data_IF_244914753452
#
_entry.id   IF_244914753452
#
_cell.length_a   1.000
_cell.length_b   1.000
_cell.length_c   1.000
_cell.angle_alpha   90.00
_cell.angle_beta   90.00
_cell.angle_gamma   90.00
#
_symmetry.space_group_name_H-M   'P 1'
#
loop_
_entity.id
_entity.type
_entity.pdbx_description
1 polymer ?
#
# COMPACT_ATOMS: atom_id res chain seq x y z
N UNK A 1 22.29 -20.43 -0.74
CA UNK A 1 20.78 -20.39 -1.00
C UNK A 1 19.61 -21.12 0.08
N UNK A 2 19.14 -19.71 0.50
CA UNK A 2 18.00 -19.95 1.72
C UNK A 2 17.34 -21.34 1.04
N UNK A 3 17.01 -22.32 1.72
CA UNK A 3 15.88 -23.53 1.31
C UNK A 3 14.78 -22.76 1.85
N UNK A 4 13.46 -23.20 0.28
CA UNK A 4 12.61 -22.60 0.85
C UNK A 4 11.79 -23.44 1.57
N UNK A 5 10.87 -22.62 2.59
CA UNK A 5 10.14 -23.15 3.61
C UNK A 5 9.17 -23.92 2.83
N UNK A 6 8.91 -25.73 3.78
CA UNK A 6 8.08 -26.50 2.67
C UNK A 6 6.56 -25.87 3.26
N UNK A 7 6.08 -25.17 3.47
CA UNK A 7 4.60 -24.39 3.38
C UNK A 7 4.86 -23.52 1.83
N UNK A 8 5.59 -23.20 1.35
CA UNK A 8 5.95 -22.31 0.06
C UNK A 8 5.70 -23.03 -1.12
N UNK A 9 4.66 -23.22 -1.78
CA UNK A 9 4.61 -24.10 -3.16
C UNK A 9 5.44 -23.15 -3.98
N UNK A 10 5.16 -22.08 -4.58
CA UNK A 10 6.32 -21.65 -5.29
C UNK A 10 6.82 -19.98 -5.19
N UNK A 11 8.21 -20.16 -5.28
CA UNK A 11 8.54 -18.41 -5.40
C UNK A 11 8.18 -17.45 -6.51
N UNK A 12 7.39 -16.40 -5.90
CA UNK A 12 6.61 -15.77 -7.38
C UNK A 12 7.65 -14.48 -7.60
N UNK A 13 8.73 -14.31 -6.45
CA UNK A 13 9.32 -12.78 -6.70
C UNK A 13 10.18 -13.09 -6.28
N UNK A 14 11.76 -12.99 -6.03
CA UNK A 14 12.73 -13.32 -5.36
C UNK A 14 13.29 -11.88 -4.88
N UNK A 15 14.29 -12.04 -3.84
CA UNK A 15 14.84 -10.77 -3.04
C UNK A 15 15.33 -9.94 -4.30
N UNK A 16 16.40 -10.39 -4.92
CA UNK A 16 16.47 -9.55 -6.44
C UNK A 16 15.09 -8.31 -7.05
N UNK A 17 14.55 -9.49 -7.23
CA UNK A 17 13.30 -9.45 -8.10
C UNK A 17 12.25 -7.69 -7.14
N UNK A 18 12.20 -8.05 -5.86
CA UNK A 18 11.59 -6.89 -5.11
C UNK A 18 12.65 -5.98 -5.01
N UNK A 19 13.79 -5.97 -4.93
CA UNK A 19 14.81 -4.88 -4.61
C UNK A 19 14.94 -3.99 -5.76
N UNK A 20 14.85 -4.33 -6.87
CA UNK A 20 14.58 -3.77 -8.20
C UNK A 20 13.37 -3.07 -8.73
N UNK A 21 12.25 -3.78 -8.28
CA UNK A 21 10.52 -2.84 -8.09
C UNK A 21 11.06 -2.15 -7.41
N UNK A 22 11.32 -2.12 -5.77
CA UNK A 22 11.08 -0.76 -4.84
C UNK A 22 11.81 -0.10 -5.41
N UNK A 23 13.16 -0.16 -5.54
CA UNK A 23 14.23 0.91 -6.33
C UNK A 23 13.40 1.67 -7.13
N UNK A 24 12.68 1.08 -8.41
CA UNK A 24 12.14 1.83 -9.21
C UNK A 24 11.15 2.33 -9.08
N UNK A 25 10.26 2.13 -8.24
CA UNK A 25 9.22 2.72 -6.97
C UNK A 25 9.62 4.14 -6.49
N UNK A 26 10.65 4.16 -6.02
CA UNK A 26 11.20 4.85 -5.20
C UNK A 26 11.69 6.17 -5.91
N UNK A 27 12.60 5.60 -7.31
CA UNK A 27 12.85 7.05 -8.24
C UNK A 27 11.62 7.43 -8.79
N UNK A 28 10.61 6.96 -9.09
CA UNK A 28 9.09 7.44 -9.57
C UNK A 28 9.16 8.30 -8.71
N UNK A 29 8.45 7.92 -7.53
CA UNK A 29 7.88 8.60 -6.44
C UNK A 29 8.51 9.90 -6.14
N UNK A 30 10.50 9.53 -5.87
CA UNK A 30 11.06 11.22 -5.73
C UNK A 30 10.97 11.86 -6.79
N UNK A 31 11.15 11.53 -8.26
CA UNK A 31 10.34 12.61 -9.78
C UNK A 31 9.31 13.55 -9.14
N UNK A 32 8.19 12.14 -8.98
CA UNK A 32 6.46 13.22 -9.22
C UNK A 32 6.37 13.94 -7.58
N UNK A 33 7.13 13.90 -6.98
CA UNK A 33 7.12 14.63 -5.66
C UNK A 33 7.99 15.38 -5.55
N UNK A 34 9.02 15.46 -6.38
CA UNK A 34 9.85 16.89 -6.32
C UNK A 34 9.20 18.03 -5.84
N UNK A 35 9.29 18.72 -4.49
CA UNK A 35 9.27 20.21 -4.54
C UNK A 35 7.66 20.11 -3.81
N UNK A 36 7.10 18.69 -3.40
CA UNK A 36 5.92 18.52 -2.72
C UNK A 36 5.90 18.24 -1.22
N UNK A 37 4.99 18.40 -0.41
CA UNK A 37 5.20 18.11 1.22
C UNK A 37 4.90 16.80 1.34
N UNK A 38 5.31 15.70 1.23
CA UNK A 38 5.19 14.53 0.84
C UNK A 38 5.20 13.46 2.35
N UNK A 39 3.40 12.74 2.40
CA UNK A 39 3.37 12.09 3.64
C UNK A 39 2.99 10.40 3.00
N UNK A 40 3.44 9.45 3.25
CA UNK A 40 3.88 8.44 3.15
C UNK A 40 2.92 7.88 4.74
N UNK A 41 1.68 7.54 3.89
CA UNK A 41 0.85 6.13 5.01
C UNK A 41 0.92 4.80 4.73
N UNK A 42 1.00 4.03 5.61
CA UNK A 42 0.98 2.54 5.49
C UNK A 42 0.06 2.31 6.49
N UNK A 43 -1.20 0.73 5.83
CA UNK A 43 -1.80 0.32 6.52
C UNK A 43 -1.19 -1.16 7.32
N UNK A 44 -1.59 -1.21 8.80
CA UNK A 44 -0.57 -2.23 9.07
C UNK A 44 -1.45 -3.29 9.23
N UNK A 45 -0.73 -4.31 9.24
CA UNK A 45 0.44 -5.12 9.86
C UNK A 45 1.37 -4.91 8.13
N UNK A 46 0.40 -5.07 7.61
CA UNK A 46 1.15 -6.14 6.10
C UNK A 46 2.75 -5.26 5.19
N UNK A 47 1.86 -3.90 5.06
CA UNK A 47 2.51 -2.76 4.55
C UNK A 47 3.27 -2.85 5.24
N UNK A 48 4.49 -2.78 6.30
CA UNK A 48 5.38 -2.55 7.09
C UNK A 48 6.66 -2.36 6.57
N UNK A 49 6.98 -4.01 5.69
CA UNK A 49 7.73 -4.10 5.66
C UNK A 49 7.98 -3.42 4.20
N UNK A 50 7.14 -3.48 3.44
CA UNK A 50 7.52 -2.83 2.25
C UNK A 50 7.70 -1.06 2.12
N UNK A 51 7.11 -0.76 3.25
CA UNK A 51 7.36 1.10 3.71
C UNK A 51 8.47 1.02 4.68
N UNK A 52 9.04 0.29 5.18
CA UNK A 52 10.30 0.44 5.74
C UNK A 52 11.46 -0.02 3.77
N UNK A 53 10.81 -0.34 3.12
CA UNK A 53 11.77 -0.87 2.00
C UNK A 53 11.96 0.64 1.31
N UNK A 54 10.73 1.14 0.80
CA UNK A 54 10.17 2.28 0.07
C UNK A 54 10.88 3.48 0.39
N UNK A 55 10.51 3.60 1.64
CA UNK A 55 10.88 5.33 2.33
C UNK A 55 12.65 5.12 2.25
N UNK A 56 13.21 4.52 2.05
CA UNK A 56 14.80 4.40 1.87
C UNK A 56 15.30 4.57 0.57
N UNK A 57 14.07 4.25 -0.37
CA UNK A 57 14.13 4.42 -1.68
C UNK A 57 14.28 5.88 -2.43
N UNK A 58 13.19 6.74 -1.55
CA UNK A 58 12.86 8.07 -1.92
C UNK A 58 14.29 9.54 -1.19
N UNK A 59 14.19 9.71 -2.08
CA UNK A 59 14.76 10.72 -2.03
C UNK A 59 14.76 12.31 -2.19
N UNK A 60 13.75 12.34 -0.58
CA UNK A 60 12.57 13.54 -0.58
C UNK A 60 12.65 13.48 0.91
N UNK A 61 12.83 14.83 1.78
CA UNK A 61 12.38 14.92 2.72
C UNK A 61 10.97 14.54 2.73
N UNK A 62 10.40 13.42 4.08
CA UNK A 62 9.06 12.78 3.76
C UNK A 62 8.25 12.84 5.18
N UNK A 63 7.51 12.29 5.62
CA UNK A 63 6.95 12.25 6.69
C UNK A 63 6.12 10.97 6.26
N UNK A 64 6.19 10.17 7.81
CA UNK A 64 5.99 8.60 7.75
C UNK A 64 4.63 8.45 8.51
N UNK A 65 3.69 7.94 8.46
CA UNK A 65 2.86 7.25 9.34
C UNK A 65 1.94 6.65 8.91
N UNK A 66 1.32 5.92 10.00
CA UNK A 66 0.58 4.28 10.17
C UNK A 66 -0.92 4.41 10.53
N UNK A 67 -2.08 3.50 9.77
CA UNK A 67 -3.06 3.47 10.23
C UNK A 67 -3.53 2.11 10.72
N UNK A 68 -4.26 1.74 11.60
CA UNK A 68 -4.42 0.33 11.47
C UNK A 68 -6.34 0.08 11.54
N UNK A 69 -6.53 -0.51 10.82
CA UNK A 69 -7.73 -1.00 10.52
C UNK A 69 -8.17 -2.75 10.76
N UNK A 70 -9.61 -2.38 11.13
CA UNK A 70 -10.42 -4.15 11.25
C UNK A 70 -11.47 -3.56 10.35
N UNK A 71 -11.74 -5.03 9.55
CA UNK A 71 -12.53 -5.31 8.48
C UNK A 71 -14.19 -5.50 10.05
N UNK A 72 -15.56 -5.03 9.70
CA UNK A 72 -16.32 -4.96 10.62
C UNK A 72 -17.10 -6.54 9.99
N UNK A 73 -17.34 -7.48 11.09
CA UNK A 73 -17.95 -8.56 11.16
C UNK A 73 -17.22 -10.02 10.47
N UNK A 74 -17.63 -11.28 11.40
CA UNK A 74 -16.98 -12.23 11.16
C UNK A 74 -17.12 -13.49 9.77
N UNK A 75 -17.70 -12.39 8.51
CA UNK A 75 -18.01 -13.28 7.14
C UNK A 75 -16.75 -12.97 6.28
N UNK A 76 -16.73 -14.33 5.28
CA UNK A 76 -15.72 -14.19 4.52
C UNK A 76 -16.36 -13.45 3.18
N UNK A 77 -16.57 -12.52 3.31
CA UNK A 77 -17.51 -11.63 2.72
C UNK A 77 -17.18 -10.20 3.57
N UNK A 78 -16.35 -9.01 3.05
CA UNK A 78 -16.19 -8.03 4.06
C UNK A 78 -17.14 -6.89 3.32
N UNK A 79 -18.14 -6.64 4.44
CA UNK A 79 -19.15 -5.44 4.30
C UNK A 79 -18.81 -4.18 3.54
N UNK A 80 -17.08 -3.86 3.54
CA UNK A 80 -16.58 -2.90 3.03
C UNK A 80 -16.59 -1.62 4.26
N UNK A 81 -17.06 -1.50 5.39
CA UNK A 81 -17.08 -0.99 6.82
C UNK A 81 -15.83 -1.38 7.71
N UNK A 82 -15.16 -0.58 7.42
CA UNK A 82 -14.21 -0.94 8.61
C UNK A 82 -14.30 0.07 9.87
N UNK A 83 -13.31 -0.46 10.66
CA UNK A 83 -13.23 0.43 12.33
C UNK A 83 -11.47 0.72 12.08
N UNK A 84 -11.50 2.16 12.37
CA UNK A 84 -10.03 2.83 12.71
C UNK A 84 -9.79 2.21 13.98
N UNK A 85 -8.32 1.51 14.21
CA UNK A 85 -7.91 0.59 15.45
C UNK A 85 -7.05 1.75 15.74
N UNK A 86 -5.96 2.15 14.61
CA UNK A 86 -5.16 3.43 14.98
C UNK A 86 -5.52 4.49 13.85
N UNK A 87 -5.25 5.33 14.45
CA UNK A 87 -5.63 6.82 13.50
C UNK A 87 -4.33 7.50 12.78
N UNK A 88 -3.83 8.43 12.48
CA UNK A 88 -2.80 9.40 12.15
C UNK A 88 -2.56 10.19 13.07
N UNK A 89 -1.25 10.73 13.64
CA UNK A 89 -1.09 11.38 14.67
C UNK A 89 -0.90 12.77 13.63
N UNK A 90 -0.32 12.72 12.64
CA UNK A 90 0.04 14.06 11.62
C UNK A 90 -1.30 14.16 11.19
N UNK A 91 -1.50 15.79 10.96
CA UNK A 91 -2.68 16.19 10.17
C UNK A 91 -1.95 16.34 8.71
N UNK A 92 -3.04 16.19 7.95
CA UNK A 92 -2.74 16.03 6.52
C UNK A 92 -3.22 16.93 5.49
N UNK A 93 -4.32 17.58 6.18
CA UNK A 93 -4.62 19.10 5.60
C UNK A 93 -3.88 19.76 4.80
N UNK A 94 -4.24 19.50 3.05
CA UNK A 94 -2.94 20.89 2.27
C UNK A 94 -1.79 19.70 2.10
N UNK A 95 -1.54 18.71 2.32
CA UNK A 95 -0.14 18.10 1.96
C UNK A 95 -0.29 16.83 0.94
N UNK A 96 0.26 15.85 0.31
CA UNK A 96 0.20 15.22 -0.71
C UNK A 96 0.89 13.95 -0.05
N UNK A 97 -0.75 13.07 -0.16
CA UNK A 97 -0.68 12.20 0.74
C UNK A 97 -0.74 10.90 -0.31
N UNK A 98 -0.03 10.07 -0.11
CA UNK A 98 0.76 8.49 -0.56
C UNK A 98 0.50 7.31 -0.16
N UNK A 99 -0.72 6.64 -0.31
CA UNK A 99 -1.14 5.08 0.42
C UNK A 99 -0.05 4.44 -0.09
N UNK A 100 0.40 3.32 1.38
CA UNK A 100 1.48 1.92 1.01
C UNK A 100 1.27 1.66 0.82
N UNK A 101 0.30 0.34 0.63
CA UNK A 101 -0.15 -1.04 0.19
C UNK A 101 0.70 -2.40 -0.29
N UNK A 102 0.75 -3.13 0.68
CA UNK A 102 1.73 -4.23 0.03
C UNK A 102 0.99 -5.27 -1.09
N UNK A 103 -0.37 -5.68 -0.58
CA UNK A 103 -1.51 -5.95 -1.97
C UNK A 103 -2.26 -5.80 -2.21
N UNK A 104 -3.07 -4.71 -3.26
CA UNK A 104 -4.35 -4.53 -3.44
C UNK A 104 -5.10 -5.68 -4.19
N UNK A 105 -5.76 -6.21 -3.28
CA UNK A 105 -6.78 -7.12 -3.87
C UNK A 105 -7.99 -6.69 -4.36
N UNK A 106 -9.39 -6.54 -4.01
CA UNK A 106 -10.68 -5.94 -4.11
C UNK A 106 -10.61 -4.78 -4.16
N UNK A 107 -9.84 -4.05 -2.91
CA UNK A 107 -9.71 -2.80 -2.51
C UNK A 107 -11.22 -1.65 -2.29
N UNK A 108 -11.45 -2.95 -1.68
CA UNK A 108 -12.99 -2.54 -0.43
C UNK A 108 -12.36 -1.11 0.58
N UNK A 109 -11.77 -2.34 1.12
CA UNK A 109 -11.02 -1.85 2.82
C UNK A 109 -10.52 -0.46 2.50
N UNK A 110 -9.91 -0.02 1.13
CA UNK A 110 -8.80 0.56 1.10
C UNK A 110 -9.61 2.07 0.16
N UNK A 111 -10.77 1.42 -0.47
CA UNK A 111 -11.76 2.78 -0.77
C UNK A 111 -12.25 3.27 0.52
N UNK A 112 -12.46 2.60 1.30
CA UNK A 112 -13.34 3.34 2.56
C UNK A 112 -12.65 4.15 3.74
N UNK A 113 -11.11 3.55 3.32
CA UNK A 113 -9.78 4.56 4.06
C UNK A 113 -9.98 5.85 3.36
N UNK A 114 -9.48 5.77 1.67
CA UNK A 114 -9.67 6.68 1.10
C UNK A 114 -10.52 7.69 1.22
N UNK A 115 -11.78 7.50 1.41
CA UNK A 115 -12.47 7.97 1.22
C UNK A 115 -13.15 8.97 2.94
N UNK A 116 -12.67 8.08 3.77
CA UNK A 116 -12.21 8.96 4.87
C UNK A 116 -10.96 10.07 5.13
N UNK A 117 -9.79 10.01 4.19
CA UNK A 117 -8.47 10.70 3.95
C UNK A 117 -8.95 11.76 3.09
N UNK A 118 -9.86 11.12 2.03
CA UNK A 118 -10.20 12.12 1.16
C UNK A 118 -10.54 13.82 2.35
N UNK A 119 -11.88 13.52 3.25
CA UNK A 119 -12.72 14.37 3.75
C UNK A 119 -11.90 14.81 4.92
N UNK A 120 -10.43 14.44 5.10
CA UNK A 120 -9.47 15.53 5.87
C UNK A 120 -8.65 16.38 4.76
N UNK A 121 -8.86 16.57 3.87
CA UNK A 121 -8.19 17.72 2.45
C UNK A 121 -7.11 17.88 2.72
N UNK A 122 -6.70 16.48 2.04
CA UNK A 122 -5.05 16.34 1.70
C UNK A 122 -4.92 17.56 0.30
N UNK A 123 -3.99 18.07 -0.12
CA UNK A 123 -3.70 18.41 -1.33
C UNK A 123 -3.95 17.42 -2.42
N UNK A 124 -3.15 16.11 -1.95
CA UNK A 124 -3.38 15.01 -3.32
C UNK A 124 -3.51 13.98 -2.23
N UNK A 125 -4.75 12.54 -2.77
CA UNK A 125 -4.63 11.49 -2.67
C UNK A 125 -4.08 10.36 -3.06
N UNK A 126 -3.23 9.53 -3.26
CA UNK A 126 -2.78 8.46 -4.43
C UNK A 126 -2.45 7.16 -3.63
N UNK A 127 -2.35 6.53 -4.22
CA UNK A 127 -1.80 4.82 -3.35
C UNK A 127 -0.29 4.25 -4.56
N UNK A 128 0.60 3.64 -3.68
CA UNK A 128 1.24 2.54 -4.26
C UNK A 128 1.28 1.41 -3.62
N UNK A 129 1.05 0.02 -4.78
CA UNK A 129 0.63 -0.90 -4.19
C UNK A 129 1.69 -1.39 -4.70
N UNK A 130 2.67 -2.47 -4.05
CA UNK A 130 3.78 -3.51 -4.38
C UNK A 130 3.23 -4.41 -5.48
N UNK A 131 2.04 -5.11 -4.78
CA UNK A 131 1.07 -6.20 -5.41
C UNK A 131 -0.14 -5.37 -6.08
N UNK A 132 -0.31 -5.96 -7.59
CA UNK A 132 -1.65 -5.72 -7.96
C UNK A 132 -2.32 -6.87 -7.95
N UNK A 133 -3.15 -7.46 -7.65
CA UNK A 133 -3.47 -8.58 -7.65
C UNK A 133 -4.85 -9.06 -9.02
N UNK A 134 -4.20 -9.71 -9.83
CA UNK A 134 -5.50 -9.99 -10.92
C UNK A 134 -6.83 -10.63 -10.61
N UNK A 135 -7.96 -9.97 -9.92
CA UNK A 135 -9.08 -9.99 -9.73
C UNK A 135 -10.05 -9.92 -10.50
N UNK A 136 -11.18 -11.53 -10.70
CA UNK A 136 -11.93 -10.90 -12.34
C UNK A 136 -13.14 -9.72 -11.30
N UNK A 137 -13.51 -9.95 -10.14
CA UNK A 137 -14.57 -8.78 -9.52
C UNK A 137 -14.04 -7.49 -9.06
N UNK A 138 -13.57 -6.65 -9.91
CA UNK A 138 -12.91 -5.13 -9.07
C UNK A 138 -14.19 -4.41 -8.78
N UNK A 139 -14.66 -5.06 -7.66
CA UNK A 139 -16.17 -3.95 -6.62
C UNK A 139 -15.63 -2.74 -6.62
N UNK A 140 -14.60 -2.13 -6.24
CA UNK A 140 -13.78 -1.06 -6.36
C UNK A 140 -13.69 -0.29 -7.35
N UNK A 141 -13.55 0.92 -7.80
CA UNK A 141 -12.63 1.18 -8.60
C UNK A 141 -11.30 2.33 -8.63
N UNK A 142 -10.06 1.81 -7.82
CA UNK A 142 -9.31 2.18 -7.11
C UNK A 142 -8.24 2.21 -8.23
N UNK A 143 -7.25 2.46 -8.83
CA UNK A 143 -6.35 2.56 -9.30
C UNK A 143 -5.43 2.91 -9.31
N UNK A 144 -4.21 2.36 -8.54
CA UNK A 144 -3.25 2.85 -7.75
C UNK A 144 -2.59 3.77 -8.90
N UNK A 145 -1.48 4.75 -8.57
CA UNK A 145 -0.58 6.01 -9.22
C UNK A 145 0.84 4.81 -9.28
N UNK A 146 0.54 3.88 -8.50
CA UNK A 146 2.30 3.51 -8.49
C UNK A 146 1.93 1.52 -8.38
N UNK A 147 2.36 1.10 -9.49
CA UNK A 147 2.40 -0.58 -9.24
C UNK A 147 3.69 -0.69 -9.14
N UNK A 148 3.67 -2.34 -8.16
CA UNK A 148 5.39 -2.79 -8.36
C UNK A 148 5.17 -3.78 -9.39
N UNK A 149 4.38 -5.05 -9.04
CA UNK A 149 4.05 -5.73 -10.46
C UNK A 149 2.42 -6.44 -9.88
N UNK A 150 2.25 -7.20 -10.86
CA UNK A 150 1.18 -7.43 -10.82
C UNK A 150 1.22 -8.97 -10.31
N UNK A 151 0.08 -9.66 -9.80
CA UNK A 151 0.23 -10.72 -9.11
C UNK A 151 -1.19 -11.80 -9.91
N UNK A 152 -0.97 -13.24 -9.77
CA UNK A 152 -2.28 -14.14 -10.19
C UNK A 152 -2.70 -13.44 -8.85
N UNK A 153 -4.57 -14.16 -9.30
CA UNK A 153 -5.22 -14.18 -7.72
C UNK A 153 -5.02 -15.92 -7.41
N UNK A 154 -3.94 -15.54 -5.99
CA UNK A 154 -3.66 -16.58 -5.04
C UNK A 154 -3.16 -16.04 -3.92
N UNK A 155 -3.13 -16.94 -2.74
CA UNK A 155 -3.18 -16.63 -1.29
C UNK A 155 -1.40 -16.81 -1.70
N UNK A 156 -0.56 -15.35 -1.36
CA UNK A 156 0.43 -15.13 -1.19
C UNK A 156 1.22 -14.34 0.25
N UNK A 157 2.37 -14.72 0.52
CA UNK A 157 2.90 -14.39 1.89
C UNK A 157 4.53 -14.15 1.68
N UNK A 158 5.27 -13.57 2.38
CA UNK A 158 6.28 -12.81 2.72
C UNK A 158 6.57 -11.63 2.87
#
# INVERSE_FOLDING_TARGET
>A
MASQHPDIEKVLFTQEDIDGIVSRLGEQITRDYAGKDLVLIAVLRGAVVFMGDLMRKIELPTNIDFMAVSSYGDGVKSSGIVRIIKDLDIDIRGRDVLIVEDILDSGLTLKYLMKNLESRKPASLEVAAFLWKDVEDRTSAITPKYVGTHCPDAFVVG
#
